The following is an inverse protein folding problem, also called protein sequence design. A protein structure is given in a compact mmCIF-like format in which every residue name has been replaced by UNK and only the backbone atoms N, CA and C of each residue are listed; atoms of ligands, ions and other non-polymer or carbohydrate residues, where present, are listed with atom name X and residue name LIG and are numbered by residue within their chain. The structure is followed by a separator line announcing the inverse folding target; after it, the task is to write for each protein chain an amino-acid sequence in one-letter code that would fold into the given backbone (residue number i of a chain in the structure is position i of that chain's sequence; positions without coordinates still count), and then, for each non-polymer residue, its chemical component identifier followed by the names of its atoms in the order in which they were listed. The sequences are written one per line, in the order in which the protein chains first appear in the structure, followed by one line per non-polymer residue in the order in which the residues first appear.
data_IF_604534166191
#
_entry.id   IF_604534166191
#
_cell.length_a   1.000
_cell.length_b   1.000
_cell.length_c   1.000
_cell.angle_alpha   90.00
_cell.angle_beta   90.00
_cell.angle_gamma   90.00
#
_symmetry.space_group_name_H-M   'P 1'
#
loop_
_entity.id
_entity.type
_entity.pdbx_description
1 polymer ?
#
# COMPACT_ATOMS: atom_id res chain seq x y z
N UNK A 1 -37.64 17.06 -39.74
CA UNK A 1 -37.03 18.51 -39.53
C UNK A 1 -38.04 18.92 -38.62
N UNK A 2 -37.78 19.12 -37.34
CA UNK A 2 -35.99 18.92 -36.52
C UNK A 2 -35.87 18.15 -35.29
N UNK A 3 -35.12 17.30 -34.86
CA UNK A 3 -34.72 17.07 -33.86
C UNK A 3 -33.48 18.12 -33.49
N UNK A 4 -33.73 18.73 -32.42
CA UNK A 4 -32.92 19.80 -31.82
C UNK A 4 -32.48 19.10 -31.00
N UNK A 5 -30.91 18.63 -31.21
CA UNK A 5 -29.93 18.11 -30.18
C UNK A 5 -29.73 18.91 -29.13
N UNK A 6 -29.89 18.11 -28.04
CA UNK A 6 -29.38 18.44 -26.46
C UNK A 6 -28.18 18.38 -26.57
N UNK A 7 -26.76 18.85 -27.25
CA UNK A 7 -25.79 19.10 -26.63
C UNK A 7 -25.33 19.83 -25.95
N UNK A 8 -25.08 20.08 -24.77
CA UNK A 8 -23.87 20.99 -23.80
C UNK A 8 -24.72 20.39 -22.21
N UNK A 9 -23.88 20.35 -21.67
CA UNK A 9 -22.34 19.88 -21.76
C UNK A 9 -21.82 19.00 -20.19
N UNK A 10 -21.14 17.79 -20.63
CA UNK A 10 -20.20 17.11 -19.54
C UNK A 10 -19.10 18.23 -18.79
N UNK A 11 -19.90 19.41 -17.92
CA UNK A 11 -18.82 19.99 -17.17
C UNK A 11 -18.06 18.56 -16.19
N UNK A 12 -17.03 18.75 -17.19
CA UNK A 12 -15.71 17.85 -15.81
C UNK A 12 -15.34 18.77 -14.96
N UNK A 13 -16.32 18.19 -13.63
CA UNK A 13 -16.02 18.55 -12.53
C UNK A 13 -14.25 18.17 -12.60
N UNK A 14 -14.24 19.78 -12.68
CA UNK A 14 -12.39 20.41 -12.26
C UNK A 14 -12.23 19.95 -10.71
N UNK A 15 -11.12 18.75 -10.58
CA UNK A 15 -10.88 18.51 -9.25
C UNK A 15 -10.72 19.74 -8.50
N UNK A 16 -10.97 19.81 -7.04
CA UNK A 16 -10.45 21.08 -6.53
C UNK A 16 -8.60 20.94 -5.83
N UNK A 17 -8.48 20.11 -6.41
CA UNK A 17 -7.47 19.40 -6.28
C UNK A 17 -6.29 20.28 -7.81
N UNK A 18 -6.82 20.68 -8.52
CA UNK A 18 -6.39 21.47 -10.21
C UNK A 18 -6.07 22.75 -9.87
N UNK A 19 -6.59 23.13 -8.71
CA UNK A 19 -6.51 24.83 -7.97
C UNK A 19 -5.73 24.97 -6.43
N UNK A 20 -4.93 23.67 -6.47
CA UNK A 20 -4.57 23.79 -5.28
C UNK A 20 -3.05 23.44 -6.09
N UNK A 21 -1.68 24.30 -5.20
CA UNK A 21 -0.31 24.60 -5.52
C UNK A 21 -0.05 22.72 -5.32
N UNK A 22 1.03 22.29 -6.01
CA UNK A 22 1.66 20.82 -6.09
C UNK A 22 1.78 20.35 -4.63
N UNK A 23 2.69 21.56 -3.79
CA UNK A 23 3.43 21.17 -2.78
C UNK A 23 2.18 20.56 -1.48
N UNK A 24 1.08 21.29 -1.96
CA UNK A 24 -0.31 21.36 -0.64
C UNK A 24 -0.82 19.71 -1.06
N UNK A 25 -1.00 19.66 -2.48
CA UNK A 25 -1.36 18.44 -3.19
C UNK A 25 -0.70 17.13 -2.04
N UNK A 26 0.78 17.28 -2.66
CA UNK A 26 1.92 16.45 -1.70
C UNK A 26 1.47 16.20 -0.56
N UNK A 27 1.14 17.17 0.00
CA UNK A 27 1.37 17.40 1.81
C UNK A 27 0.20 16.57 2.13
N UNK A 28 -1.19 16.76 1.20
CA UNK A 28 -2.26 15.35 1.68
C UNK A 28 -1.95 14.66 1.24
N UNK A 29 -1.31 13.88 0.48
CA UNK A 29 -0.94 12.57 -0.22
C UNK A 29 0.07 12.38 0.73
N UNK A 30 0.95 12.59 1.52
CA UNK A 30 1.69 11.78 2.37
C UNK A 30 1.41 11.66 3.66
N UNK A 31 -0.12 12.25 3.59
CA UNK A 31 -0.91 11.37 5.40
C UNK A 31 -1.73 10.63 4.61
N UNK A 32 -1.52 9.76 3.13
CA UNK A 32 -2.30 8.67 3.44
C UNK A 32 -1.59 7.99 3.26
N UNK A 33 -2.45 6.51 4.28
CA UNK A 33 -1.92 5.26 4.34
C UNK A 33 -1.87 4.23 2.67
N UNK A 34 -0.71 3.61 2.82
CA UNK A 34 -0.83 2.88 1.37
C UNK A 34 -2.07 2.48 0.34
N UNK A 35 -3.15 1.76 1.20
CA UNK A 35 -4.02 1.56 0.39
C UNK A 35 -4.82 2.90 -0.19
N UNK A 36 -5.15 4.27 0.64
CA UNK A 36 -5.72 5.28 0.05
C UNK A 36 -4.96 5.37 -0.82
N UNK A 37 -3.53 5.59 -1.21
CA UNK A 37 -2.93 6.13 -1.78
C UNK A 37 -2.95 5.57 -3.02
N UNK A 38 -3.11 3.84 -3.02
CA UNK A 38 -3.31 2.58 -4.46
C UNK A 38 -4.60 3.66 -4.90
N UNK A 39 -5.53 3.35 -3.93
CA UNK A 39 -7.24 4.24 -4.74
C UNK A 39 -7.10 5.53 -4.93
N UNK A 40 -6.13 6.41 -4.38
CA UNK A 40 -6.49 7.91 -5.03
C UNK A 40 -5.42 7.55 -6.09
N UNK A 41 -4.44 6.82 -6.88
CA UNK A 41 -3.64 6.65 -7.85
C UNK A 41 -4.51 6.32 -8.95
N UNK A 42 -5.72 5.75 -8.71
CA UNK A 42 -6.53 5.15 -9.69
C UNK A 42 -7.43 6.16 -10.02
N UNK A 43 -8.20 7.18 -9.38
CA UNK A 43 -8.80 8.37 -9.68
C UNK A 43 -8.85 8.92 -10.89
N UNK A 44 -7.70 9.49 -11.05
CA UNK A 44 -7.67 10.43 -12.71
C UNK A 44 -5.91 10.03 -12.97
N UNK A 45 -5.62 10.22 -14.18
CA UNK A 45 -4.45 10.48 -14.69
C UNK A 45 -3.64 11.65 -14.04
N UNK A 46 -3.75 12.64 -13.38
CA UNK A 46 -3.37 13.74 -12.77
C UNK A 46 -2.45 13.40 -11.53
N UNK A 47 -3.52 12.31 -10.78
CA UNK A 47 -3.53 12.15 -9.50
C UNK A 47 -2.32 10.54 -9.77
N UNK A 48 -2.67 9.94 -10.36
CA UNK A 48 -1.93 8.74 -11.15
C UNK A 48 -0.43 8.99 -11.45
N UNK A 49 -0.16 9.79 -12.14
CA UNK A 49 1.13 10.81 -12.36
C UNK A 49 2.24 11.57 -10.71
N UNK A 50 1.07 12.33 -9.83
CA UNK A 50 1.51 12.84 -9.04
C UNK A 50 2.00 11.52 -8.22
N UNK A 51 1.12 10.67 -7.83
CA UNK A 51 1.46 9.77 -6.81
C UNK A 51 2.37 8.08 -7.35
N UNK A 52 2.30 7.92 -8.47
CA UNK A 52 3.19 6.38 -8.85
C UNK A 52 4.64 6.89 -9.07
N UNK A 53 5.46 7.84 -9.54
CA UNK A 53 6.42 8.38 -9.85
C UNK A 53 7.33 8.82 -8.57
N UNK A 54 6.50 9.20 -7.42
CA UNK A 54 7.17 9.94 -6.40
C UNK A 54 7.35 9.31 -4.95
N UNK A 55 8.73 8.88 -5.15
CA UNK A 55 9.35 8.21 -4.18
C UNK A 55 9.46 8.48 -2.66
N UNK A 56 8.73 10.03 -2.53
CA UNK A 56 8.82 10.59 -1.35
C UNK A 56 7.81 10.23 -0.28
N UNK A 57 6.94 9.55 -1.47
CA UNK A 57 4.78 9.37 -0.61
C UNK A 57 5.55 7.57 -0.47
N UNK A 58 6.37 7.07 -1.60
CA UNK A 58 6.30 5.59 -1.00
C UNK A 58 7.61 5.26 -0.47
N UNK A 59 8.77 5.77 0.00
CA UNK A 59 9.46 5.62 0.87
C UNK A 59 9.55 5.39 2.01
N UNK A 60 9.08 6.28 3.05
CA UNK A 60 8.45 6.15 3.88
C UNK A 60 7.87 4.85 4.91
N UNK A 61 7.01 4.32 3.63
CA UNK A 61 6.44 3.20 4.13
C UNK A 61 6.94 2.25 3.93
N UNK A 62 7.46 1.84 2.61
CA UNK A 62 8.50 1.16 2.20
C UNK A 62 9.60 1.01 3.55
N UNK A 63 10.02 1.68 4.05
CA UNK A 63 11.29 1.91 5.71
C UNK A 63 10.16 0.77 7.07
N UNK A 64 8.89 1.55 6.86
CA UNK A 64 8.10 1.11 7.82
C UNK A 64 7.91 -0.84 7.77
N UNK A 65 8.08 -1.32 6.46
CA UNK A 65 7.72 -2.40 5.60
C UNK A 65 9.16 -3.19 6.28
N UNK A 66 10.19 -2.13 5.93
CA UNK A 66 11.51 -3.00 6.13
C UNK A 66 11.18 -3.24 7.21
N UNK A 67 11.81 -2.76 8.53
CA UNK A 67 11.38 -2.92 9.61
C UNK A 67 11.31 -4.21 10.13
N UNK A 68 10.24 -4.91 9.51
CA UNK A 68 9.62 -6.13 9.71
C UNK A 68 9.82 -7.14 8.53
N UNK A 69 10.10 -6.53 7.02
CA UNK A 69 10.20 -7.68 5.78
C UNK A 69 11.32 -7.05 5.76
N UNK A 70 12.87 -6.83 6.26
CA UNK A 70 14.37 -6.48 5.87
C UNK A 70 14.66 -7.03 4.68
N UNK A 71 14.81 -8.18 5.04
CA UNK A 71 15.47 -9.41 3.47
C UNK A 71 14.46 -8.96 2.12
N UNK A 72 13.31 -9.59 2.80
CA UNK A 72 12.51 -8.96 0.82
C UNK A 72 12.55 -7.49 0.37
N UNK A 73 12.60 -6.34 1.36
CA UNK A 73 12.40 -5.27 0.64
C UNK A 73 14.40 -5.15 0.03
N UNK A 74 15.04 -5.24 0.81
CA UNK A 74 16.61 -5.50 0.48
C UNK A 74 16.80 -5.80 -0.78
N UNK A 75 16.25 -7.28 -1.02
CA UNK A 75 16.37 -7.73 -1.91
C UNK A 75 15.57 -7.38 -3.09
N UNK A 76 14.41 -6.70 -2.99
CA UNK A 76 14.03 -6.12 -4.02
C UNK A 76 14.44 -4.88 -4.35
N UNK A 77 15.01 -4.19 -3.67
CA UNK A 77 16.06 -2.63 -3.82
C UNK A 77 17.12 -2.60 -4.67
N UNK A 78 18.22 -4.51 -4.42
CA UNK A 78 19.09 -4.85 -4.96
C UNK A 78 18.74 -5.26 -6.68
N UNK A 79 17.47 -5.52 -6.74
CA UNK A 79 17.08 -6.03 -8.53
C UNK A 79 16.49 -4.86 -8.84
N UNK A 80 16.38 -3.10 -7.91
CA UNK A 80 16.56 -2.43 -8.85
C UNK A 80 14.94 -1.94 -9.42
N UNK A 81 14.05 -2.69 -8.53
CA UNK A 81 12.72 -2.03 -8.29
C UNK A 81 12.52 -0.10 -7.73
N UNK A 82 11.40 -0.10 -8.07
CA UNK A 82 10.70 1.12 -7.65
C UNK A 82 10.21 1.20 -6.31
N UNK A 83 10.57 2.03 -5.23
CA UNK A 83 9.90 2.35 -4.28
C UNK A 83 8.37 1.82 -3.90
N UNK A 84 7.46 2.08 -4.75
CA UNK A 84 6.00 1.54 -4.98
C UNK A 84 6.51 0.28 -5.23
N UNK A 85 7.30 -0.33 -6.70
CA UNK A 85 6.83 -1.85 -6.47
C UNK A 85 7.57 -2.59 -5.58
N UNK A 86 8.47 -1.89 -4.88
CA UNK A 86 9.37 -2.69 -3.69
C UNK A 86 7.93 -3.10 -2.58
N UNK A 87 7.01 -2.06 -2.08
CA UNK A 87 6.57 -1.89 -1.07
C UNK A 87 5.17 -2.76 -1.63
N UNK A 88 4.38 -2.56 -2.39
CA UNK A 88 3.08 -3.54 -3.06
C UNK A 88 3.15 -4.97 -3.02
N UNK A 89 4.83 -4.91 -3.63
CA UNK A 89 4.95 -6.63 -3.69
C UNK A 89 5.14 -6.98 -1.81
N UNK A 90 5.55 -6.53 -1.24
CA UNK A 90 5.90 -6.94 0.12
C UNK A 90 4.73 -6.31 1.13
N UNK A 91 3.61 -5.68 0.66
CA UNK A 91 2.91 -4.63 1.90
C UNK A 91 1.94 -5.89 2.32
N UNK A 92 1.25 -6.52 1.69
CA UNK A 92 0.93 -8.39 1.97
C UNK A 92 1.38 -9.24 3.51
N UNK A 93 2.73 -9.86 2.75
CA UNK A 93 3.43 -10.18 3.66
C UNK A 93 3.71 -9.40 4.68
N UNK A 94 4.42 -8.36 4.70
CA UNK A 94 4.70 -7.67 5.73
C UNK A 94 3.74 -7.15 6.74
N UNK A 95 2.19 -6.76 6.51
CA UNK A 95 1.11 -6.39 7.65
C UNK A 95 0.91 -7.80 8.28
N UNK A 96 0.81 -8.90 7.30
CA UNK A 96 0.86 -10.55 8.12
C UNK A 96 1.72 -10.50 9.36
N UNK A 97 3.10 -10.40 8.74
CA UNK A 97 4.19 -11.15 9.88
C UNK A 97 4.18 -9.74 10.67
N UNK A 98 3.83 -8.81 10.89
CA UNK A 98 3.55 -7.53 11.38
C UNK A 98 2.58 -8.27 12.83
N UNK A 99 1.13 -8.86 12.09
CA UNK A 99 0.03 -9.30 12.77
C UNK A 99 0.79 -10.20 13.77
N UNK A 100 1.45 -11.08 13.45
CA UNK A 100 2.13 -12.74 13.95
C UNK A 100 2.71 -12.06 14.90
N UNK A 101 3.67 -11.10 14.52
CA UNK A 101 5.21 -10.57 15.66
C UNK A 101 4.75 -9.81 16.23
N UNK A 102 3.24 -9.00 16.51
CA UNK A 102 2.63 -8.34 17.46
C UNK A 102 2.02 -8.97 18.39
N UNK A 103 1.63 -10.06 18.18
CA UNK A 103 0.87 -10.85 19.46
C UNK A 103 -0.54 -11.29 18.55
N UNK A 104 -1.54 -10.23 17.86
CA UNK A 104 -2.47 -10.46 17.38
C UNK A 104 -2.86 -12.03 17.29
N UNK A 105 -2.05 -12.82 16.59
CA UNK A 105 -2.51 -14.14 16.32
C UNK A 105 -1.98 -15.46 17.67
N UNK A 106 -1.30 -14.88 19.05
CA UNK A 106 -1.61 -15.52 19.77
C UNK A 106 -2.25 -16.41 20.50
N UNK A 107 -2.38 -17.66 21.02
CA UNK A 107 -2.74 -18.27 21.46
C UNK A 107 -4.05 -18.96 20.99
N UNK A 108 -4.19 -19.47 19.46
CA UNK A 108 -5.01 -19.55 18.55
C UNK A 108 -5.30 -20.97 18.67
N UNK A 109 -6.37 -21.04 19.38
CA UNK A 109 -7.13 -22.79 19.69
C UNK A 109 -7.33 -23.28 18.84
N UNK A 110 -7.68 -22.83 17.65
CA UNK A 110 -8.81 -23.39 16.38
C UNK A 110 -8.03 -22.78 14.76
N UNK A 111 -7.99 -23.88 14.28
CA UNK A 111 -7.83 -23.10 12.71
C UNK A 111 -8.93 -21.96 12.16
N UNK A 112 -10.23 -22.58 12.70
CA UNK A 112 -11.52 -21.58 12.39
C UNK A 112 -11.06 -20.15 13.15
N UNK A 113 -10.22 -20.07 14.23
CA UNK A 113 -10.11 -18.55 14.86
C UNK A 113 -9.06 -17.51 14.03
N UNK A 114 -8.33 -18.06 12.95
CA UNK A 114 -7.36 -17.34 12.05
C UNK A 114 -8.31 -16.25 10.96
N UNK A 115 -7.89 -15.03 10.74
CA UNK A 115 -8.56 -14.57 9.65
C UNK A 115 -8.34 -15.24 7.91
N UNK A 116 -9.53 -15.63 7.75
CA UNK A 116 -9.62 -16.15 6.38
C UNK A 116 -9.32 -15.41 5.23
N UNK A 117 -8.91 -14.15 5.15
CA UNK A 117 -9.06 -12.82 4.40
C UNK A 117 -7.57 -12.31 4.31
N UNK A 118 -6.82 -12.79 5.30
CA UNK A 118 -5.63 -11.73 5.46
C UNK A 118 -4.40 -12.94 5.35
N UNK A 119 -4.16 -14.08 5.41
CA UNK A 119 -3.07 -14.87 5.16
C UNK A 119 -2.54 -14.66 3.86
N UNK A 120 -1.18 -14.84 3.85
CA UNK A 120 -0.32 -14.40 2.37
C UNK A 120 0.54 -15.77 2.41
N UNK A 121 1.16 -16.59 1.16
CA UNK A 121 1.77 -17.41 1.26
C UNK A 121 3.02 -16.58 2.04
N UNK A 122 3.83 -17.64 2.94
CA UNK A 122 5.44 -17.23 3.36
C UNK A 122 6.46 -18.55 3.16
N UNK A 123 7.25 -18.26 2.71
CA UNK A 123 8.40 -19.38 2.99
C UNK A 123 8.94 -19.97 4.60
N UNK A 124 9.62 -20.96 4.69
CA UNK A 124 9.59 -21.52 5.43
C UNK A 124 10.53 -20.80 7.01
N UNK A 125 11.53 -20.07 6.00
CA UNK A 125 12.43 -19.22 7.27
C UNK A 125 11.36 -17.54 7.97
N UNK A 126 10.84 -17.36 6.78
CA UNK A 126 9.81 -15.98 7.64
C UNK A 126 8.87 -16.84 8.82
N UNK A 127 8.33 -18.16 8.28
CA UNK A 127 7.68 -18.58 9.56
C UNK A 127 8.54 -19.28 10.28
N UNK A 128 9.85 -19.68 10.71
CA UNK A 128 10.61 -20.03 10.99
C UNK A 128 11.14 -18.90 12.11
N UNK A 129 11.14 -17.79 11.84
CA UNK A 129 11.30 -15.94 12.84
C UNK A 129 9.76 -15.77 13.38
N UNK A 130 8.56 -16.28 13.27
CA UNK A 130 7.26 -15.79 13.53
C UNK A 130 7.09 -17.05 14.67
N UNK A 131 7.87 -18.34 14.89
CA UNK A 131 7.74 -19.36 15.64
C UNK A 131 8.56 -18.89 16.59
N UNK A 132 9.98 -18.69 16.17
CA UNK A 132 10.71 -18.25 17.26
C UNK A 132 10.09 -17.29 17.99
N UNK A 133 9.91 -15.67 17.94
CA UNK A 133 9.28 -15.12 18.36
C UNK A 133 8.11 -15.37 19.12
N UNK A 134 7.14 -15.74 18.57
CA UNK A 134 5.95 -16.57 19.71
C UNK A 134 6.50 -17.97 20.42
N UNK A 135 7.90 -18.17 20.82
CA UNK A 135 8.02 -19.17 21.90
C UNK A 135 8.77 -18.50 22.77
N UNK A 136 9.31 -17.24 22.21
CA UNK A 136 9.59 -16.35 23.49
C UNK A 136 9.12 -15.15 24.23
N UNK A 137 8.03 -15.54 23.73
CA UNK A 137 6.55 -14.43 24.39
C UNK A 137 6.42 -14.95 25.96
#
# INVERSE_FOLDING_TARGET
MNAADTEQGRTASQSSFDRLPPEVTYKIFSQLDVQSLCRASETCWAWNRMIRNNDALWKPHCLTARAVCPREIDGDIECGYTWQATLLRNYEKSKVKHAWLSGRYSNIRSPVHLPKRFMCPMDAETWGEILTAELER
#
